data_IF_628498067334
#
_entry.id   IF_628498067334
#
_cell.length_a   1.000
_cell.length_b   1.000
_cell.length_c   1.000
_cell.angle_alpha   90.00
_cell.angle_beta   90.00
_cell.angle_gamma   90.00
#
_symmetry.space_group_name_H-M   'P 1'
#
loop_
_entity.id
_entity.type
_entity.pdbx_description
1 polymer ?
#
# COMPACT_ATOMS: atom_id res chain seq x y z
N UNK A 1 2.16 -11.95 -1.73
CA UNK A 1 1.88 -11.83 -2.80
C UNK A 1 1.58 -10.23 -3.66
N UNK A 2 2.65 -10.02 -4.54
CA UNK A 2 2.24 -8.37 -5.64
C UNK A 2 1.17 -8.34 -6.09
N UNK A 3 0.07 -7.67 -6.01
CA UNK A 3 -0.75 -6.99 -6.86
C UNK A 3 -0.66 -6.09 -7.78
N UNK A 4 0.45 -5.53 -7.29
CA UNK A 4 0.58 -3.69 -7.75
C UNK A 4 1.66 -3.33 -7.47
N UNK A 5 2.35 -3.09 -8.81
CA UNK A 5 3.99 -1.81 -8.45
C UNK A 5 4.17 -0.77 -8.92
N UNK A 6 4.41 0.18 -9.01
CA UNK A 6 4.11 1.75 -9.76
C UNK A 6 5.15 2.53 -8.91
N UNK A 7 5.27 3.56 -9.15
CA UNK A 7 6.31 4.98 -8.91
C UNK A 7 5.83 5.21 -7.43
N UNK A 8 4.84 5.08 -6.77
CA UNK A 8 4.41 4.97 -5.55
C UNK A 8 4.54 3.93 -4.60
N UNK A 9 5.52 2.54 -5.27
CA UNK A 9 5.69 1.36 -4.78
C UNK A 9 4.78 0.37 -5.04
N UNK A 10 4.19 -0.21 -4.08
CA UNK A 10 4.12 -1.67 -4.32
C UNK A 10 3.01 -2.17 -3.09
N UNK A 11 1.57 -2.92 -3.89
CA UNK A 11 0.56 -3.25 -2.66
C UNK A 11 1.03 -5.10 -3.30
N UNK A 12 1.24 -5.54 -1.78
CA UNK A 12 0.84 -6.76 -1.58
C UNK A 12 0.63 -6.92 -0.69
N UNK A 13 -0.30 -8.79 -0.91
CA UNK A 13 -0.86 -9.34 -0.11
C UNK A 13 -0.14 -9.81 1.76
N UNK A 14 -0.47 -9.62 2.55
CA UNK A 14 -0.06 -10.08 3.33
C UNK A 14 0.25 -11.54 3.60
N UNK A 15 1.55 -12.72 4.40
CA UNK A 15 1.43 -13.87 4.15
C UNK A 15 0.58 -14.62 5.39
N UNK A 16 0.31 -13.27 6.46
CA UNK A 16 -0.44 -13.93 7.65
C UNK A 16 -1.61 -12.46 7.92
N UNK A 17 -2.89 -12.68 7.35
CA UNK A 17 -3.78 -11.67 7.07
C UNK A 17 -3.87 -10.96 8.74
N UNK A 18 -3.96 -10.01 9.27
CA UNK A 18 -4.55 -9.42 10.16
C UNK A 18 -5.88 -9.24 10.39
N UNK A 19 -6.72 -8.97 9.32
CA UNK A 19 -8.29 -9.20 8.82
C UNK A 19 -8.37 -10.27 7.64
N UNK A 20 -9.27 -11.11 8.10
CA UNK A 20 -9.69 -12.07 7.16
C UNK A 20 -10.38 -10.96 6.11
N UNK A 21 -10.75 -11.72 4.53
CA UNK A 21 -11.42 -11.38 3.82
C UNK A 21 -12.62 -10.89 3.53
N UNK A 22 -13.27 -11.99 4.26
CA UNK A 22 -14.54 -12.06 5.57
C UNK A 22 -14.82 -10.45 5.77
N UNK A 23 -14.14 -9.73 6.50
CA UNK A 23 -13.90 -8.95 7.31
C UNK A 23 -13.52 -7.72 6.46
N UNK A 24 -13.66 -7.93 4.93
CA UNK A 24 -12.98 -6.75 4.23
C UNK A 24 -11.44 -6.56 3.53
N UNK A 25 -10.85 -7.52 4.44
CA UNK A 25 -9.16 -7.50 4.83
C UNK A 25 -8.36 -6.67 4.83
N UNK A 26 -7.35 -7.03 4.12
CA UNK A 26 -6.17 -5.73 4.14
C UNK A 26 -4.77 -6.03 3.63
N UNK A 27 -4.09 -4.95 3.05
CA UNK A 27 -3.22 -5.03 2.16
C UNK A 27 -1.92 -4.15 2.71
N UNK A 28 -1.09 -4.70 1.87
CA UNK A 28 0.18 -3.94 2.34
C UNK A 28 0.46 -2.90 1.46
N UNK A 29 0.96 -1.32 1.77
CA UNK A 29 1.21 -0.76 0.73
C UNK A 29 2.91 -0.20 1.04
N UNK A 30 3.73 -0.72 -0.06
CA UNK A 30 5.28 -0.34 0.61
C UNK A 30 5.69 0.57 0.02
N UNK A 31 6.64 1.41 0.25
CA UNK A 31 7.15 2.36 -0.37
C UNK A 31 7.69 2.15 -1.69
N UNK A 32 8.30 2.72 -2.60
CA UNK A 32 9.05 2.47 -3.92
C UNK A 32 10.56 2.07 -3.50
N UNK A 33 11.25 2.11 -2.55
CA UNK A 33 12.38 1.57 -2.24
C UNK A 33 12.19 1.39 -0.49
N UNK A 34 12.84 0.33 0.39
CA UNK A 34 13.50 -0.02 1.45
C UNK A 34 13.69 1.08 2.26
N UNK A 35 13.11 1.81 3.24
CA UNK A 35 12.71 2.90 4.47
C UNK A 35 12.73 1.73 5.50
N UNK A 36 13.56 2.76 6.54
CA UNK A 36 12.92 1.94 8.04
C UNK A 36 12.01 2.97 8.49
N UNK A 37 11.58 4.60 8.19
CA UNK A 37 10.94 5.49 8.63
C UNK A 37 10.44 6.32 7.53
N UNK A 38 9.29 6.95 7.19
CA UNK A 38 8.45 7.66 6.13
C UNK A 38 10.06 8.94 5.96
N UNK A 39 10.27 9.47 6.98
CA UNK A 39 11.01 10.75 6.70
C UNK A 39 12.26 10.35 6.02
N UNK A 40 12.45 9.11 5.56
CA UNK A 40 13.54 8.71 4.75
C UNK A 40 13.34 9.35 3.23
N UNK A 41 12.29 8.93 2.86
CA UNK A 41 11.81 8.95 1.58
C UNK A 41 11.97 10.82 0.83
N UNK A 42 12.21 10.86 -0.24
CA UNK A 42 12.24 12.53 -0.47
C UNK A 42 10.16 12.96 -0.57
N UNK A 43 10.23 14.34 -0.47
CA UNK A 43 9.23 15.25 -0.61
C UNK A 43 8.81 14.10 -1.97
N UNK A 44 9.07 13.92 -3.06
CA UNK A 44 8.38 13.54 -4.06
C UNK A 44 7.89 11.98 -4.11
N UNK A 45 8.98 10.99 -3.52
CA UNK A 45 9.06 9.52 -3.09
C UNK A 45 7.45 9.50 -2.23
N UNK A 46 7.56 10.21 -1.38
CA UNK A 46 6.40 10.80 0.10
C UNK A 46 5.22 10.72 -0.83
N UNK A 47 5.10 11.99 -1.48
CA UNK A 47 3.76 12.09 -2.20
C UNK A 47 3.50 10.96 -2.95
N UNK A 48 3.60 10.36 -4.23
CA UNK A 48 3.84 9.44 -4.92
C UNK A 48 3.13 7.94 -3.72
N UNK A 49 3.38 7.91 -2.91
CA UNK A 49 3.63 7.05 -1.94
C UNK A 49 1.90 6.98 -1.20
N UNK A 50 1.80 8.38 -0.93
CA UNK A 50 0.57 8.87 -0.11
C UNK A 50 -0.33 8.88 -1.28
N UNK A 51 -0.01 8.96 -2.41
CA UNK A 51 -1.14 8.73 -3.47
C UNK A 51 -1.54 7.37 -3.61
N UNK A 52 -0.63 6.53 -3.81
CA UNK A 52 -0.69 5.08 -3.93
C UNK A 52 -1.81 4.63 -2.13
N UNK A 53 -1.64 4.95 -1.24
CA UNK A 53 -2.24 4.53 -0.17
C UNK A 53 -3.54 5.06 -0.13
N UNK A 54 -3.93 6.27 -0.71
CA UNK A 54 -5.18 6.87 -1.15
C UNK A 54 -6.47 6.56 -2.23
N UNK A 55 -5.62 5.67 -3.45
CA UNK A 55 -6.15 5.23 -4.25
C UNK A 55 -6.16 3.47 -3.73
N UNK A 56 -5.33 2.88 -3.17
CA UNK A 56 -5.65 1.66 -2.66
C UNK A 56 -6.98 1.40 -1.57
N UNK A 57 -6.98 2.49 -1.09
CA UNK A 57 -8.29 3.04 0.05
C UNK A 57 -9.21 2.90 -0.34
N UNK A 58 -9.78 3.69 -1.29
CA UNK A 58 -10.60 3.97 -2.28
C UNK A 58 -11.09 2.72 -3.25
N UNK A 59 -10.14 1.79 -4.21
CA UNK A 59 -10.52 1.03 -4.65
C UNK A 59 -10.83 -0.11 -3.72
N UNK A 60 -10.61 -0.02 -2.44
CA UNK A 60 -10.64 -0.64 -1.89
C UNK A 60 -12.54 -0.53 -1.26
N UNK A 61 -12.64 0.39 -0.71
CA UNK A 61 -13.74 0.69 -0.35
C UNK A 61 -15.03 0.50 -1.52
N UNK A 62 -14.57 0.43 -2.89
CA UNK A 62 -15.76 0.67 -4.20
C UNK A 62 -15.65 -0.92 -4.27
N UNK A 63 -15.14 -2.10 -3.68
CA UNK A 63 -15.54 -3.42 -3.80
C UNK A 63 -15.75 -3.81 -2.41
N UNK A 64 -16.47 -3.76 -1.31
CA UNK A 64 -16.75 -3.53 -0.20
C UNK A 64 -18.16 -4.25 -0.09
#
# INVERSE_FOLDING_TARGET
MTIYKGPGGAVVLPSSPFLDRADGGHVIVNPPRKVWEQSELTAVELAHWCFLVGAVGLAMIDVL
#
